data_IF_620624060761
#
_entry.id   IF_620624060761
#
_cell.length_a   1.000
_cell.length_b   1.000
_cell.length_c   1.000
_cell.angle_alpha   90.00
_cell.angle_beta   90.00
_cell.angle_gamma   90.00
#
_symmetry.space_group_name_H-M   'P 1'
#
loop_
_entity.id
_entity.type
_entity.pdbx_description
1 polymer ?
#
# COMPACT_ATOMS: atom_id res chain seq x y z
N UNK A 1 -25.63 -11.70 -10.32
CA UNK A 1 -25.14 -10.16 -11.24
C UNK A 1 -24.06 -9.63 -10.69
N UNK A 2 -23.02 -10.27 -11.44
CA UNK A 2 -22.43 -8.94 -11.42
C UNK A 2 -22.36 -7.52 -11.36
N UNK A 3 -22.48 -6.43 -10.61
CA UNK A 3 -23.13 -5.53 -10.60
C UNK A 3 -21.72 -4.60 -11.79
N UNK A 4 -22.23 -3.51 -13.31
CA UNK A 4 -21.52 -2.78 -13.85
C UNK A 4 -21.13 -1.97 -12.71
N UNK A 5 -19.77 -2.08 -12.13
CA UNK A 5 -18.41 -1.48 -11.81
C UNK A 5 -19.10 0.33 -12.93
N UNK A 6 -19.46 1.58 -12.19
CA UNK A 6 -19.62 2.53 -13.39
C UNK A 6 -18.27 3.20 -13.60
N UNK A 7 -17.90 3.36 -14.39
CA UNK A 7 -17.06 4.00 -15.59
C UNK A 7 -16.28 5.05 -14.01
N UNK A 8 -17.45 5.51 -13.33
CA UNK A 8 -16.72 6.45 -12.17
C UNK A 8 -15.89 5.71 -11.36
N UNK A 9 -16.62 4.87 -10.46
CA UNK A 9 -16.68 3.73 -9.91
C UNK A 9 -14.37 3.65 -10.22
N UNK A 10 -14.37 2.95 -11.00
CA UNK A 10 -13.27 2.56 -11.80
C UNK A 10 -11.94 3.51 -11.78
N UNK A 11 -12.41 4.75 -12.14
CA UNK A 11 -11.77 5.78 -12.15
C UNK A 11 -11.10 6.19 -10.85
N UNK A 12 -12.22 6.15 -9.72
CA UNK A 12 -11.63 6.19 -7.95
C UNK A 12 -11.16 5.42 -7.44
N UNK A 13 -10.97 4.16 -8.08
CA UNK A 13 -10.13 2.84 -7.53
C UNK A 13 -9.09 3.18 -7.88
N UNK A 14 -8.75 3.95 -9.13
CA UNK A 14 -7.77 3.67 -9.81
C UNK A 14 -6.74 4.88 -9.36
N UNK A 15 -7.54 6.11 -8.63
CA UNK A 15 -7.40 7.20 -7.76
C UNK A 15 -6.74 6.99 -6.45
N UNK A 16 -7.46 5.96 -6.20
CA UNK A 16 -6.92 5.80 -4.74
C UNK A 16 -5.95 4.56 -4.67
N UNK A 17 -6.05 3.46 -5.77
CA UNK A 17 -4.95 2.76 -6.21
C UNK A 17 -3.19 3.60 -6.30
N UNK A 18 -2.99 4.46 -6.67
CA UNK A 18 -2.31 5.65 -6.80
C UNK A 18 -1.76 6.22 -6.08
N UNK A 19 -2.79 6.83 -5.15
CA UNK A 19 -2.57 7.35 -4.07
C UNK A 19 -1.66 6.45 -2.94
N UNK A 20 -2.25 5.42 -3.13
CA UNK A 20 -1.76 4.34 -2.24
C UNK A 20 -0.40 3.91 -2.46
N UNK A 21 -0.23 3.92 -4.28
CA UNK A 21 1.56 3.51 -4.51
C UNK A 21 2.32 4.77 -3.91
N UNK A 22 2.16 5.87 -4.34
CA UNK A 22 2.68 7.22 -3.57
C UNK A 22 2.97 7.12 -2.33
N UNK A 23 2.05 6.60 -1.40
CA UNK A 23 2.20 6.55 -0.15
C UNK A 23 4.06 5.18 0.61
N UNK A 24 3.28 4.17 -0.24
CA UNK A 24 4.47 2.91 0.34
C UNK A 24 5.52 3.61 -0.45
N UNK A 25 5.85 4.13 -1.77
CA UNK A 25 6.77 4.34 -1.78
C UNK A 25 7.34 5.06 -1.20
N UNK A 26 6.84 6.29 -1.09
CA UNK A 26 7.62 7.41 -0.19
C UNK A 26 8.10 6.59 0.92
N UNK A 27 7.37 6.19 1.50
CA UNK A 27 7.54 5.29 2.93
C UNK A 27 8.81 4.38 3.25
N UNK A 28 8.50 3.09 2.20
CA UNK A 28 9.84 2.34 1.90
C UNK A 28 11.43 3.32 1.43
N UNK A 29 11.08 4.54 0.44
CA UNK A 29 12.25 4.96 0.15
C UNK A 29 13.09 5.78 1.56
N UNK A 30 12.16 6.13 2.49
CA UNK A 30 12.76 6.60 3.43
C UNK A 30 13.13 5.76 4.42
N UNK A 31 12.87 4.69 4.65
CA UNK A 31 13.01 3.58 5.68
C UNK A 31 13.88 2.73 5.23
N UNK A 32 14.16 2.47 3.68
CA UNK A 32 15.22 1.48 3.79
C UNK A 32 16.34 2.11 2.16
N UNK A 33 16.12 3.19 2.12
CA UNK A 33 17.45 4.04 1.52
C UNK A 33 18.01 4.74 2.47
N UNK A 34 19.08 4.32 2.38
CA UNK A 34 20.05 5.27 3.23
C UNK A 34 21.35 5.53 2.74
N UNK A 35 22.11 5.05 1.87
CA UNK A 35 23.23 5.48 1.40
C UNK A 35 23.10 5.57 -0.28
N UNK A 36 23.00 7.47 -0.95
CA UNK A 36 23.29 7.99 -1.60
C UNK A 36 24.57 8.16 -1.88
N UNK A 37 25.35 7.48 -2.01
CA UNK A 37 26.87 7.85 -2.65
C UNK A 37 26.89 7.27 -4.53
N UNK A 38 26.14 6.15 -4.62
CA UNK A 38 26.13 6.17 -5.95
C UNK A 38 24.85 6.17 -6.78
N UNK A 39 24.63 6.33 -7.87
CA UNK A 39 23.14 5.93 -8.93
C UNK A 39 22.24 4.65 -8.81
N UNK A 40 23.29 3.91 -8.11
CA UNK A 40 22.67 2.56 -8.07
C UNK A 40 22.21 2.01 -6.88
N UNK A 41 21.44 1.54 -6.21
CA UNK A 41 20.59 1.23 -5.12
C UNK A 41 22.04 -0.43 -4.62
N UNK A 42 22.04 -0.56 -3.54
CA UNK A 42 23.11 -1.52 -2.84
C UNK A 42 21.73 -2.86 -2.97
N UNK A 43 21.88 -4.07 -3.07
CA UNK A 43 21.51 -5.34 -2.81
C UNK A 43 20.59 -5.49 -1.64
N UNK A 44 20.86 -4.91 -0.73
CA UNK A 44 20.39 -4.53 0.85
C UNK A 44 19.40 -3.90 0.81
N UNK A 45 19.74 -2.89 0.31
CA UNK A 45 18.71 -1.82 0.02
C UNK A 45 17.31 -2.02 -1.10
N UNK A 46 17.90 -3.05 -2.00
CA UNK A 46 16.51 -3.42 -3.08
C UNK A 46 15.90 -4.40 -2.41
N UNK A 47 16.56 -5.25 -1.33
CA UNK A 47 15.88 -6.50 -0.43
C UNK A 47 15.40 -6.25 0.80
N UNK A 48 15.36 -4.90 1.27
CA UNK A 48 14.95 -4.02 2.75
C UNK A 48 13.84 -3.26 2.38
N UNK A 49 13.76 -2.90 0.32
CA UNK A 49 12.54 -2.14 -0.33
C UNK A 49 11.79 -3.56 -0.33
N UNK A 50 11.44 -4.43 -0.92
CA UNK A 50 11.23 -5.84 -1.47
C UNK A 50 10.26 -6.42 -0.06
N UNK A 51 10.99 -6.36 1.21
CA UNK A 51 10.18 -6.63 2.37
C UNK A 51 9.55 -5.39 3.00
N UNK A 52 9.72 -4.06 2.69
CA UNK A 52 9.11 -2.95 3.33
C UNK A 52 7.87 -3.13 2.00
N UNK A 53 7.50 -3.45 0.77
CA UNK A 53 6.35 -3.54 0.52
C UNK A 53 5.20 -4.81 0.82
N UNK A 54 5.88 -5.86 1.22
CA UNK A 54 5.45 -6.72 1.56
C UNK A 54 4.59 -6.40 2.39
N UNK A 55 5.61 -5.99 3.65
CA UNK A 55 5.13 -5.73 4.83
C UNK A 55 3.84 -4.85 4.90
N UNK A 56 3.92 -3.67 4.38
CA UNK A 56 3.09 -2.60 4.52
C UNK A 56 1.72 -3.17 3.67
N UNK A 57 1.72 -4.02 2.49
CA UNK A 57 0.44 -4.65 2.12
C UNK A 57 -0.53 -5.31 2.92
N UNK A 58 0.63 -6.51 3.76
CA UNK A 58 -0.08 -7.30 4.66
C UNK A 58 -0.62 -6.39 6.28
N UNK A 59 0.51 -4.98 6.14
CA UNK A 59 -0.27 -4.62 7.13
C UNK A 59 -1.90 -3.96 6.94
N UNK A 60 -1.83 -3.37 5.81
CA UNK A 60 -2.65 -2.91 4.93
C UNK A 60 -4.06 -3.59 5.10
N UNK A 61 -3.54 -4.97 4.83
CA UNK A 61 -4.67 -5.85 4.44
C UNK A 61 -5.57 -6.11 6.33
N UNK A 62 -4.67 -6.52 6.69
CA UNK A 62 -5.15 -6.79 8.45
C UNK A 62 -5.42 -5.84 8.61
N UNK A 63 -5.31 -4.09 8.77
CA UNK A 63 -6.11 -2.94 9.20
C UNK A 63 -7.56 -3.09 8.92
N UNK A 64 -7.78 -3.18 7.49
CA UNK A 64 -8.68 -3.50 6.42
C UNK A 64 -10.01 -4.58 7.32
N UNK A 65 -9.09 -5.60 7.58
CA UNK A 65 -10.02 -6.77 7.96
C UNK A 65 -10.68 -5.85 9.50
N UNK A 66 -9.76 -5.92 10.30
CA UNK A 66 -10.11 -5.52 12.01
C UNK A 66 -10.88 -4.46 11.78
N UNK A 67 -10.99 -3.53 10.71
CA UNK A 67 -11.71 -2.09 10.68
C UNK A 67 -13.00 -2.49 10.06
N UNK A 68 -13.48 -3.53 9.52
CA UNK A 68 -14.56 -4.56 8.99
C UNK A 68 -15.38 -4.85 9.96
N UNK A 69 -14.66 -5.55 10.47
CA UNK A 69 -15.39 -6.37 12.38
C UNK A 69 -15.68 -4.88 13.12
N UNK A 70 -14.93 -3.95 12.73
CA UNK A 70 -15.32 -3.17 14.05
C UNK A 70 -16.47 -1.96 13.38
N UNK A 71 -16.44 -1.96 12.66
CA UNK A 71 -17.65 -1.00 11.67
C UNK A 71 -19.07 -2.43 11.46
N UNK A 72 -18.84 -3.55 12.01
CA UNK A 72 -20.32 -4.36 11.97
C UNK A 72 -20.81 -4.33 13.49
N UNK A 73 -19.40 -4.07 14.72
CA UNK A 73 -20.17 -4.26 16.00
C UNK A 73 -20.98 -2.97 16.39
N UNK A 74 -20.49 -1.46 15.75
CA UNK A 74 -20.95 -0.70 15.94
C UNK A 74 -22.41 -0.59 15.72
N UNK A 75 -23.09 -1.13 14.52
CA UNK A 75 -24.26 -1.18 14.20
C UNK A 75 -24.95 -2.02 14.83
N UNK A 76 -25.25 -2.08 16.07
CA UNK A 76 -25.53 -2.72 16.90
C UNK A 76 -26.14 -1.87 17.93
#
# INVERSE_FOLDING_TARGET
MVGQISEYDQIKNFKEFLRTYNKFTETCFLDCIKELTSKEFKPEEMNSSDRCLQSYLKMAQRVSMRFREYCMQQKD
#
